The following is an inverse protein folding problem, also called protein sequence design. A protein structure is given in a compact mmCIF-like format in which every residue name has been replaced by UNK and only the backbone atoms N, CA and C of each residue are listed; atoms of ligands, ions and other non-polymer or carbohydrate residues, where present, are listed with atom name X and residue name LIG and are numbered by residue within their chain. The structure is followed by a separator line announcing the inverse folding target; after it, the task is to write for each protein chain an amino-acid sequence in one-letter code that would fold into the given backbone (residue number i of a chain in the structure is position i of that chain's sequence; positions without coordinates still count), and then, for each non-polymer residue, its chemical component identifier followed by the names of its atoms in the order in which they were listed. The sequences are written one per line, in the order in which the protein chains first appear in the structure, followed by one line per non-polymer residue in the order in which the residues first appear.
data_IF_124148611607
#
_entry.id   IF_124148611607
#
_cell.length_a   1.000
_cell.length_b   1.000
_cell.length_c   1.000
_cell.angle_alpha   90.00
_cell.angle_beta   90.00
_cell.angle_gamma   90.00
#
_symmetry.space_group_name_H-M   'P 1'
#
loop_
_entity.id
_entity.type
_entity.pdbx_description
1 polymer ?
#
# COMPACT_ATOMS: atom_id res chain seq x y z
N UNK A 1 9.24 9.89 18.14
CA UNK A 1 8.91 9.50 17.40
C UNK A 1 8.88 8.25 16.66
N UNK A 2 10.71 7.55 17.19
CA UNK A 2 10.81 6.01 16.58
C UNK A 2 9.93 5.14 17.51
N UNK A 3 9.43 4.94 18.50
CA UNK A 3 8.64 4.08 19.70
C UNK A 3 7.37 3.97 18.73
N UNK A 4 6.58 5.18 18.46
CA UNK A 4 5.64 5.55 17.78
C UNK A 4 5.26 4.81 16.79
N UNK A 5 6.21 5.30 15.47
CA UNK A 5 6.61 4.32 14.28
C UNK A 5 6.75 2.96 14.43
N UNK A 6 7.46 2.66 15.21
CA UNK A 6 8.05 0.97 15.50
C UNK A 6 6.83 0.35 15.39
N UNK A 7 5.93 1.12 17.09
CA UNK A 7 4.63 0.05 17.72
C UNK A 7 3.76 0.31 16.63
N UNK A 8 3.50 1.70 15.39
CA UNK A 8 2.28 1.25 14.16
C UNK A 8 3.50 0.53 13.43
N UNK A 9 4.45 0.21 12.79
CA UNK A 9 5.01 -1.09 12.28
C UNK A 9 4.92 -2.41 12.64
N UNK A 10 4.91 -2.35 14.01
CA UNK A 10 4.65 -3.83 14.49
C UNK A 10 3.22 -4.68 14.65
N UNK A 11 2.43 -3.60 14.65
CA UNK A 11 0.93 -3.67 14.65
C UNK A 11 0.38 -3.98 13.28
N UNK A 12 1.60 -3.91 11.89
CA UNK A 12 1.15 -4.49 10.92
C UNK A 12 1.58 -5.99 10.52
N UNK A 13 2.09 -6.27 11.22
CA UNK A 13 3.04 -8.19 10.96
C UNK A 13 2.21 -8.69 12.28
N UNK A 14 2.21 -10.04 11.37
CA UNK A 14 1.52 -11.25 12.39
C UNK A 14 3.14 -11.97 13.55
N UNK A 15 3.96 -11.19 13.00
CA UNK A 15 5.16 -12.31 13.64
C UNK A 15 6.38 -10.81 14.05
N UNK A 16 7.40 -11.00 14.58
CA UNK A 16 8.56 -9.75 14.68
C UNK A 16 9.74 -9.91 13.44
N UNK A 17 9.85 -11.09 12.65
CA UNK A 17 10.51 -10.98 11.39
C UNK A 17 9.84 -10.39 10.25
N UNK A 18 8.65 -10.29 10.12
CA UNK A 18 7.95 -9.19 9.39
C UNK A 18 7.82 -9.94 8.11
N UNK A 19 7.29 -11.50 7.97
CA UNK A 19 7.25 -12.15 6.99
C UNK A 19 5.68 -12.31 6.47
N UNK A 20 5.08 -11.49 7.41
CA UNK A 20 3.62 -11.71 6.61
C UNK A 20 2.64 -10.78 8.14
N UNK A 21 1.56 -10.26 6.59
CA UNK A 21 0.80 -9.11 7.26
C UNK A 21 -0.41 -9.31 8.35
N UNK A 22 -0.81 -8.92 9.31
CA UNK A 22 -2.26 -9.27 9.90
C UNK A 22 -3.11 -9.33 8.77
N UNK A 23 -4.38 -9.96 8.50
CA UNK A 23 -5.31 -10.44 7.29
C UNK A 23 -5.65 -8.83 7.40
N UNK A 24 -6.42 -8.12 8.53
CA UNK A 24 -7.14 -7.03 8.33
C UNK A 24 -6.16 -5.79 7.99
N UNK A 25 -4.88 -5.71 7.97
CA UNK A 25 -4.02 -4.75 7.49
C UNK A 25 -4.59 -4.07 6.34
N UNK A 26 -4.82 -2.72 6.24
CA UNK A 26 -4.87 -2.08 5.20
C UNK A 26 -4.19 -1.06 4.57
N UNK A 27 -4.09 -0.60 3.16
CA UNK A 27 -3.07 0.30 2.46
C UNK A 27 -3.16 1.40 3.48
N UNK A 28 -4.30 2.18 4.23
CA UNK A 28 -3.86 3.35 4.78
C UNK A 28 -3.36 3.12 6.27
N UNK A 29 -3.48 2.05 6.88
CA UNK A 29 -2.39 1.95 8.06
C UNK A 29 -0.88 1.72 7.70
N UNK A 30 -0.55 1.44 6.52
CA UNK A 30 0.91 1.06 5.84
C UNK A 30 1.58 2.69 5.95
N UNK A 31 0.49 3.43 5.11
CA UNK A 31 0.55 5.00 4.86
C UNK A 31 0.80 5.45 6.22
N UNK A 32 -0.07 4.93 7.03
CA UNK A 32 0.02 5.97 8.21
C UNK A 32 1.59 5.70 8.90
N UNK A 33 2.03 4.14 8.74
CA UNK A 33 2.95 3.99 9.53
C UNK A 33 4.58 4.50 8.33
N UNK A 34 4.10 4.41 7.25
CA UNK A 34 5.13 5.42 6.03
C UNK A 34 5.34 7.12 7.11
N UNK A 35 4.36 7.57 6.65
CA UNK A 35 4.10 9.24 7.57
C UNK A 35 5.26 9.05 8.88
N UNK A 36 4.88 8.17 10.10
CA UNK A 36 5.45 8.10 10.89
C UNK A 36 7.04 7.83 11.33
N UNK A 37 7.19 7.38 10.25
CA UNK A 37 9.00 6.84 9.75
C UNK A 37 9.27 8.38 8.95
N UNK A 38 8.72 8.90 7.66
CA UNK A 38 9.21 9.66 7.29
C UNK A 38 9.12 11.13 8.60
N UNK A 39 8.88 10.82 9.38
CA UNK A 39 8.68 12.39 10.06
C UNK A 39 9.53 12.21 11.51
N UNK A 40 10.68 11.52 11.17
CA UNK A 40 11.60 11.04 11.92
C UNK A 40 12.60 12.51 12.20
N UNK A 41 13.17 13.08 13.17
CA UNK A 41 13.80 14.24 12.64
C UNK A 41 15.15 13.85 12.98
N UNK A 42 16.23 14.55 11.80
CA UNK A 42 17.70 14.42 12.25
C UNK A 42 18.44 13.41 11.47
N UNK A 43 17.48 12.73 10.27
CA UNK A 43 17.77 11.42 9.51
C UNK A 43 18.81 11.93 8.61
N UNK A 44 18.82 12.51 8.03
CA UNK A 44 19.85 13.92 7.56
C UNK A 44 20.39 15.24 8.27
N UNK A 45 22.00 15.06 7.67
CA UNK A 45 22.55 16.90 8.66
C UNK A 45 21.56 17.87 8.03
N UNK A 46 21.54 18.73 8.71
CA UNK A 46 20.39 20.12 8.00
C UNK A 46 21.71 20.86 7.52
N UNK A 47 22.71 21.00 7.48
CA UNK A 47 23.84 21.63 6.51
C UNK A 47 24.67 20.61 5.32
N UNK A 48 24.29 19.31 5.15
CA UNK A 48 25.05 18.66 4.21
C UNK A 48 23.87 17.20 4.25
N UNK A 49 22.93 17.71 3.44
CA UNK A 49 21.88 16.50 3.31
C UNK A 49 22.08 15.04 3.00
N UNK A 50 23.61 14.89 2.50
CA UNK A 50 24.04 13.73 2.53
C UNK A 50 25.04 13.02 3.08
N UNK A 51 25.13 13.61 4.18
CA UNK A 51 25.43 13.29 5.33
C UNK A 51 24.31 12.47 6.16
N UNK A 52 24.72 11.21 7.17
CA UNK A 52 24.16 10.82 7.56
C UNK A 52 23.47 11.57 9.24
N UNK A 53 22.68 12.09 9.30
CA UNK A 53 22.27 12.28 11.11
C UNK A 53 22.03 10.94 12.23
N UNK A 54 21.94 11.57 13.15
CA UNK A 54 21.30 10.86 14.41
C UNK A 54 21.14 9.73 14.24
N UNK A 55 19.79 9.64 13.57
CA UNK A 55 18.47 8.93 13.51
C UNK A 55 18.91 8.20 11.78
N UNK A 56 19.82 7.97 11.27
CA UNK A 56 20.27 7.45 10.16
C UNK A 56 19.56 6.23 9.95
N UNK A 57 20.54 5.43 10.85
CA UNK A 57 20.47 3.92 11.10
C UNK A 57 18.91 3.42 11.35
N UNK A 58 18.40 4.14 12.18
CA UNK A 58 16.89 3.46 12.94
C UNK A 58 16.03 3.83 11.60
N UNK A 59 15.68 5.13 11.13
CA UNK A 59 15.02 5.37 9.84
C UNK A 59 15.39 4.47 8.96
N UNK A 60 16.33 4.04 8.47
CA UNK A 60 16.48 3.27 7.33
C UNK A 60 15.99 2.11 7.41
N UNK A 61 16.40 1.18 8.73
CA UNK A 61 15.51 -0.26 9.52
C UNK A 61 14.16 0.60 9.48
N UNK A 62 13.39 1.19 10.17
CA UNK A 62 11.89 0.98 9.66
C UNK A 62 11.47 1.52 8.63
N UNK A 63 12.20 2.37 7.59
CA UNK A 63 11.78 2.63 6.17
C UNK A 63 11.66 1.11 5.44
N UNK A 64 12.64 0.59 5.51
CA UNK A 64 12.76 -1.31 4.99
C UNK A 64 11.90 -1.94 5.10
N UNK A 65 11.18 -1.85 6.56
CA UNK A 65 10.07 -2.53 7.18
C UNK A 65 9.00 -2.56 6.40
N UNK A 66 8.62 -0.92 6.34
CA UNK A 66 7.37 -0.08 5.66
C UNK A 66 7.98 -0.74 4.14
N UNK A 67 8.46 -0.95 3.43
CA UNK A 67 8.64 -1.14 2.36
C UNK A 67 8.38 -2.87 2.25
N UNK A 68 8.83 -3.83 3.06
CA UNK A 68 8.01 -5.11 3.50
C UNK A 68 6.84 -5.30 3.30
N UNK A 69 6.01 -4.35 3.95
CA UNK A 69 4.42 -4.37 4.68
C UNK A 69 3.95 -4.60 3.15
N UNK A 70 4.71 -2.84 2.09
CA UNK A 70 3.47 -2.24 0.94
C UNK A 70 3.87 -3.49 0.02
N UNK A 71 5.06 -4.21 0.05
CA UNK A 71 5.64 -5.87 -1.01
C UNK A 71 4.37 -6.58 -0.64
N UNK A 72 4.33 -6.79 0.81
CA UNK A 72 3.93 -7.91 1.05
C UNK A 72 1.90 -7.67 0.91
N UNK A 73 1.32 -6.39 1.05
CA UNK A 73 0.47 -5.88 0.65
C UNK A 73 0.05 -6.08 -0.75
N UNK A 74 0.53 -5.89 -1.68
CA UNK A 74 0.61 -6.05 -2.81
C UNK A 74 0.68 -7.37 -3.56
N UNK A 75 1.62 -8.55 -2.63
CA UNK A 75 1.56 -9.20 -3.50
C UNK A 75 0.46 -10.45 -2.93
N UNK A 76 0.21 -9.98 -1.90
CA UNK A 76 -1.52 -10.85 -0.86
C UNK A 76 -2.76 -10.68 -2.11
N UNK A 77 -2.62 -9.71 -3.16
CA UNK A 77 -3.99 -9.23 -3.75
C UNK A 77 -3.86 -10.25 -5.46
N UNK A 78 -4.59 -11.38 -5.23
CA UNK A 78 -4.90 -12.18 -6.20
C UNK A 78 -5.55 -11.38 -7.48
N UNK A 79 -5.90 -9.87 -7.37
CA UNK A 79 -6.43 -9.41 -8.22
C UNK A 79 -5.39 -8.80 -8.96
N UNK A 80 -5.13 -8.62 -10.48
CA UNK A 80 -3.61 -8.48 -11.06
C UNK A 80 -4.30 -6.91 -11.51
N UNK A 81 -3.14 -5.50 -11.30
CA UNK A 81 -3.68 -4.55 -11.69
C UNK A 81 -4.76 -3.55 -10.53
N UNK A 82 -5.09 -4.24 -9.27
CA UNK A 82 -6.42 -4.27 -8.64
C UNK A 82 -5.99 -2.81 -7.81
N UNK A 83 -5.21 -2.23 -8.48
CA UNK A 83 -4.80 -0.58 -7.51
C UNK A 83 -4.85 0.40 -9.02
N UNK A 84 -5.27 0.19 -10.23
CA UNK A 84 -5.35 0.46 -11.26
C UNK A 84 -3.82 1.18 -11.96
N UNK A 85 -2.83 1.14 -11.31
CA UNK A 85 -1.45 2.32 -11.84
C UNK A 85 -1.11 1.54 -12.90
N UNK A 86 -1.56 0.53 -13.58
CA UNK A 86 -1.12 0.36 -15.14
C UNK A 86 -2.35 0.49 -15.83
N UNK A 87 -3.52 1.79 -15.69
CA UNK A 87 -5.00 1.85 -16.24
C UNK A 87 -5.42 0.75 -16.19
N UNK A 88 -6.13 0.54 -17.12
CA UNK A 88 -7.27 -0.86 -17.26
C UNK A 88 -6.27 -2.38 -18.03
N UNK A 89 -5.48 -2.12 -17.79
CA UNK A 89 -4.48 -3.81 -18.09
C UNK A 89 -5.03 -4.45 -17.10
N UNK A 90 -5.31 -6.18 -17.87
CA UNK A 90 -6.02 -7.09 -17.13
C UNK A 90 -7.13 -7.09 -16.58
N UNK A 91 -7.55 -5.92 -17.26
CA UNK A 91 -9.13 -5.64 -16.77
C UNK A 91 -10.09 -5.70 -18.29
N UNK A 92 -10.93 -5.83 -18.32
CA UNK A 92 -12.49 -6.30 -19.00
C UNK A 92 -12.96 -4.95 -18.95
N UNK A 93 -13.36 -4.33 -19.89
CA UNK A 93 -14.28 -2.72 -19.93
C UNK A 93 -15.22 -2.90 -21.13
N UNK A 94 -16.19 -2.08 -19.78
CA UNK A 94 -17.40 -1.90 -20.69
C UNK A 94 -18.34 -0.51 -20.71
N UNK A 95 -18.33 0.27 -21.84
CA UNK A 95 -18.85 1.84 -21.06
C UNK A 95 -17.60 2.36 -21.35
N UNK A 96 -18.25 3.80 -20.69
CA UNK A 96 -16.90 4.84 -20.43
C UNK A 96 -16.33 4.86 -19.21
N UNK A 97 -15.95 3.09 -18.85
CA UNK A 97 -14.52 3.59 -17.60
C UNK A 97 -13.37 3.91 -18.00
N UNK A 98 -12.85 4.27 -16.81
CA UNK A 98 -11.44 5.16 -17.32
C UNK A 98 -10.87 5.44 -15.64
N UNK A 99 -9.37 5.52 -15.94
CA UNK A 99 -8.25 5.57 -14.98
C UNK A 99 -8.30 7.19 -14.94
N UNK A 100 -8.21 7.32 -14.17
CA UNK A 100 -7.29 9.14 -13.63
C UNK A 100 -6.49 9.30 -12.36
N UNK A 101 -5.67 9.89 -12.87
CA UNK A 101 -5.03 10.94 -11.64
C UNK A 101 -5.86 11.59 -10.85
N UNK A 102 -6.02 10.91 -9.59
CA UNK A 102 -6.07 11.93 -8.69
C UNK A 102 -5.46 12.21 -7.57
N UNK A 103 -4.84 13.11 -7.21
CA UNK A 103 -3.84 13.74 -5.72
C UNK A 103 -2.75 12.65 -6.20
N UNK A 104 -2.32 12.20 -7.54
CA UNK A 104 -1.20 11.70 -7.69
C UNK A 104 -1.15 9.72 -7.70
N UNK A 105 -2.66 9.31 -7.08
CA UNK A 105 -2.92 8.37 -6.92
C UNK A 105 -3.91 7.78 -8.35
N UNK A 106 -3.67 6.88 -8.82
CA UNK A 106 -4.51 5.91 -10.02
C UNK A 106 -6.10 5.50 -9.72
N UNK A 107 -7.05 5.58 -10.02
CA UNK A 107 -8.14 5.54 -9.66
C UNK A 107 -9.00 5.19 -10.66
N UNK A 108 -10.08 4.46 -10.39
CA UNK A 108 -10.83 4.38 -12.02
C UNK A 108 -12.25 5.04 -11.46
N UNK A 109 -12.23 5.47 -12.97
CA UNK A 109 -13.90 6.37 -13.04
C UNK A 109 -14.99 5.45 -13.87
N UNK A 110 -15.85 5.67 -13.25
CA UNK A 110 -17.23 5.04 -14.03
C UNK A 110 -18.15 6.13 -14.38
N UNK A 111 -18.45 6.77 -15.30
CA UNK A 111 -19.04 8.10 -15.17
C UNK A 111 -20.03 7.98 -15.99
N UNK A 112 -20.87 6.64 -16.02
CA UNK A 112 -22.32 6.66 -16.65
C UNK A 112 -22.70 4.82 -16.03
N UNK A 113 -23.69 4.79 -15.78
CA UNK A 113 -24.54 3.33 -15.50
C UNK A 113 -23.99 2.49 -16.13
N UNK A 114 -23.53 2.10 -17.29
CA UNK A 114 -23.33 1.58 -18.39
C UNK A 114 -21.57 0.97 -18.55
N UNK A 115 -21.09 1.84 -17.43
CA UNK A 115 -19.46 1.31 -17.42
C UNK A 115 -18.90 0.82 -16.22
N UNK A 116 -18.53 -0.25 -16.83
CA UNK A 116 -17.87 -1.11 -15.91
C UNK A 116 -16.32 -1.65 -15.83
N UNK A 117 -15.84 -2.48 -15.07
CA UNK A 117 -14.25 -3.33 -15.27
C UNK A 117 -14.84 -4.83 -14.78
N UNK A 118 -14.01 -6.08 -15.26
CA UNK A 118 -14.24 -7.26 -14.35
C UNK A 118 -12.72 -7.63 -14.95
N UNK A 119 -12.99 -8.49 -14.37
CA UNK A 119 -11.25 -9.92 -14.24
C UNK A 119 -12.11 -11.09 -13.68
N UNK A 120 -11.85 -12.07 -14.54
CA UNK A 120 -11.55 -13.03 -14.11
C UNK A 120 -10.72 -13.60 -12.71
N UNK A 121 -10.73 -14.50 -11.75
CA UNK A 121 -9.41 -14.27 -10.76
C UNK A 121 -9.55 -15.72 -10.37
N UNK A 122 -8.63 -16.58 -10.64
CA UNK A 122 -8.41 -17.99 -10.22
C UNK A 122 -8.17 -18.36 -8.69
N UNK A 123 -9.35 -18.38 -8.20
CA UNK A 123 -8.98 -18.94 -6.42
C UNK A 123 -9.19 -20.89 -6.16
N UNK A 124 -8.23 -20.53 -5.13
CA UNK A 124 -7.90 -22.43 -5.04
C UNK A 124 -9.89 -22.86 -4.41
N UNK A 125 -10.21 -23.85 -4.59
CA UNK A 125 -11.38 -24.09 -3.69
C UNK A 125 -11.33 -24.48 -2.33
N UNK A 126 -11.88 -24.40 -1.65
CA UNK A 126 -12.12 -24.56 0.01
C UNK A 126 -11.31 -23.78 0.60
N UNK A 127 -11.13 -22.48 0.26
CA UNK A 127 -10.49 -20.97 0.85
C UNK A 127 -11.10 -20.23 0.79
N UNK A 128 -11.61 -19.63 2.29
CA UNK A 128 -11.79 -18.13 2.31
C UNK A 128 -11.04 -17.12 1.74
N UNK A 129 -12.04 -16.45 1.50
CA UNK A 129 -11.51 -15.10 0.60
C UNK A 129 -11.75 -13.93 1.35
N UNK A 130 -11.75 -12.65 1.24
CA UNK A 130 -12.14 -11.58 1.26
C UNK A 130 -11.84 -10.33 0.15
N UNK A 131 -12.91 -9.80 -0.68
CA UNK A 131 -13.00 -9.00 -1.83
C UNK A 131 -13.79 -7.29 -0.87
N UNK A 132 -12.56 -6.69 -0.13
CA UNK A 132 -12.26 -5.27 -0.09
C UNK A 132 -12.14 -4.45 -1.10
N UNK A 133 -13.19 -3.70 -0.82
CA UNK A 133 -13.08 -2.00 -2.16
C UNK A 133 -12.90 -0.92 -1.29
N UNK A 134 -12.34 0.00 -2.15
CA UNK A 134 -11.87 0.91 -1.32
C UNK A 134 -12.18 2.25 -2.34
N UNK A 135 -13.53 3.02 -2.57
CA UNK A 135 -14.29 3.80 -3.68
C UNK A 135 -15.10 5.03 -2.96
N UNK A 136 -15.30 5.99 -3.73
CA UNK A 136 -15.95 6.74 -3.19
C UNK A 136 -17.39 7.24 -4.47
N UNK A 137 -18.50 7.51 -3.97
CA UNK A 137 -20.11 7.68 -5.20
C UNK A 137 -19.68 8.94 -4.67
#
# INVERSE_FOLDING_TARGET
AYDVANKAIDALFTNVQDEALQFDTTLAQIQYAEYLVQSIPYVYNDWLSDVPGMNYDIYVELDARVAQARYLYDTRNIIKNGDFTQGVMGWHVTGNADVQQIDGVSVLVLSNWSAGVSQNVHLQHNHGYVLRVIAKK
#
